data_IF_698858579017
#
_entry.id   IF_698858579017
#
_cell.length_a   1.000
_cell.length_b   1.000
_cell.length_c   1.000
_cell.angle_alpha   90.00
_cell.angle_beta   90.00
_cell.angle_gamma   90.00
#
_symmetry.space_group_name_H-M   'P 1'
#
loop_
_entity.id
_entity.type
_entity.pdbx_description
1 polymer ?
#
# COMPACT_ATOMS: atom_id res chain seq x y z
N UNK A 1 -18.47 -34.95 -14.86
CA UNK A 1 -17.75 -34.47 -14.16
C UNK A 1 -16.50 -34.43 -13.84
N UNK A 2 -14.97 -33.57 -14.11
CA UNK A 2 -13.82 -32.94 -14.41
C UNK A 2 -13.55 -33.26 -12.74
N UNK A 3 -11.75 -33.54 -12.58
CA UNK A 3 -11.67 -33.28 -11.27
C UNK A 3 -11.44 -32.08 -11.05
N UNK A 4 -11.71 -31.53 -10.22
CA UNK A 4 -11.27 -30.39 -9.57
C UNK A 4 -9.68 -30.34 -9.14
N UNK A 5 -9.36 -29.24 -9.62
CA UNK A 5 -7.94 -29.21 -9.13
C UNK A 5 -8.03 -28.28 -8.06
N UNK A 6 -6.72 -28.84 -7.22
CA UNK A 6 -7.12 -28.44 -5.29
C UNK A 6 -6.49 -26.77 -5.40
N UNK A 7 -7.11 -25.83 -5.08
CA UNK A 7 -6.62 -24.60 -5.19
C UNK A 7 -5.48 -24.72 -4.17
N UNK A 8 -4.24 -23.85 -4.68
CA UNK A 8 -3.21 -23.96 -3.90
C UNK A 8 -3.31 -23.11 -2.68
N UNK A 9 -2.76 -23.75 -1.84
CA UNK A 9 -2.62 -23.12 -0.29
C UNK A 9 -1.63 -21.83 0.15
N UNK A 10 -2.10 -21.05 -1.20
CA UNK A 10 -0.98 -19.58 -0.48
C UNK A 10 -1.72 -19.11 0.26
N UNK A 11 -2.62 -18.65 0.72
CA UNK A 11 -3.19 -17.57 1.50
C UNK A 11 -2.40 -17.30 2.72
N UNK A 12 -2.10 -19.08 3.65
CA UNK A 12 -1.59 -18.82 4.54
C UNK A 12 0.48 -18.66 4.73
N UNK A 13 0.78 -18.40 3.59
CA UNK A 13 1.97 -18.19 3.47
C UNK A 13 2.16 -16.51 3.54
N UNK A 14 1.64 -16.06 2.94
CA UNK A 14 1.47 -14.68 2.71
C UNK A 14 0.98 -14.09 4.44
N UNK A 15 -0.22 -14.80 4.76
CA UNK A 15 -0.80 -14.21 6.33
C UNK A 15 0.67 -14.42 7.43
N UNK A 16 1.15 -15.51 7.12
CA UNK A 16 2.39 -15.74 8.24
C UNK A 16 3.43 -14.28 8.14
N UNK A 17 3.52 -14.07 6.85
CA UNK A 17 4.66 -12.72 6.58
C UNK A 17 4.41 -11.54 7.09
N UNK A 18 2.84 -11.34 6.50
CA UNK A 18 2.28 -9.92 7.03
C UNK A 18 2.25 -10.62 8.46
N UNK A 19 2.38 -11.40 9.41
CA UNK A 19 2.19 -11.79 10.82
C UNK A 19 3.38 -11.24 11.54
N UNK A 20 4.63 -12.14 10.62
CA UNK A 20 5.88 -11.74 11.23
C UNK A 20 6.29 -10.25 11.44
N UNK A 21 6.14 -9.50 9.85
CA UNK A 21 6.30 -8.18 9.57
C UNK A 21 5.69 -7.45 11.14
N UNK A 22 4.32 -7.56 11.19
CA UNK A 22 3.35 -6.58 12.11
C UNK A 22 4.12 -7.21 13.36
N UNK A 23 4.33 -8.45 13.73
CA UNK A 23 5.20 -8.83 15.40
C UNK A 23 6.57 -8.16 15.53
N UNK A 24 7.27 -8.59 14.97
CA UNK A 24 8.92 -8.21 14.91
C UNK A 24 9.07 -6.91 14.73
N UNK A 25 8.56 -6.05 13.69
CA UNK A 25 8.77 -4.82 12.87
C UNK A 25 7.86 -3.40 13.72
N UNK A 26 6.31 -3.81 13.17
CA UNK A 26 5.51 -3.06 12.53
C UNK A 26 4.85 -2.28 14.21
N UNK A 27 4.59 -3.27 15.01
CA UNK A 27 4.00 -3.23 16.05
C UNK A 27 4.99 -2.84 16.94
N UNK A 28 6.13 -2.98 17.11
CA UNK A 28 7.13 -2.45 18.43
C UNK A 28 7.46 -0.67 18.09
N UNK A 29 7.34 -0.64 16.48
CA UNK A 29 7.39 0.73 16.21
C UNK A 29 6.41 1.30 16.62
N UNK A 30 5.20 0.74 16.33
CA UNK A 30 3.53 1.90 16.33
C UNK A 30 3.55 1.89 17.88
N UNK A 31 4.09 0.96 18.89
CA UNK A 31 3.68 0.83 20.71
C UNK A 31 4.73 2.10 20.87
N UNK A 32 6.13 2.53 20.33
CA UNK A 32 7.50 3.17 20.49
C UNK A 32 6.82 4.96 20.56
N UNK A 33 6.35 4.43 19.07
CA UNK A 33 5.79 6.29 19.01
C UNK A 33 4.14 6.57 19.45
N UNK A 34 4.12 5.56 19.90
CA UNK A 34 2.58 5.86 21.05
C UNK A 34 1.46 6.08 20.06
N UNK A 35 1.35 5.85 18.50
CA UNK A 35 0.07 5.37 17.61
C UNK A 35 -0.62 4.54 18.12
N UNK A 36 -0.39 3.44 19.13
CA UNK A 36 -1.96 2.53 19.46
C UNK A 36 -2.29 3.07 20.25
N UNK A 37 -2.30 4.06 21.58
CA UNK A 37 -2.54 5.18 22.72
C UNK A 37 -3.76 5.40 22.48
N UNK A 38 -3.75 6.60 20.91
CA UNK A 38 -5.26 7.75 20.52
C UNK A 38 -5.39 7.26 19.33
N UNK A 39 -5.42 6.05 18.56
CA UNK A 39 -6.06 5.22 17.01
C UNK A 39 -7.34 5.97 16.86
N UNK A 40 -7.36 7.63 16.39
CA UNK A 40 -9.04 7.62 16.02
C UNK A 40 -8.89 7.99 14.59
N UNK A 41 -10.06 7.79 14.12
CA UNK A 41 -10.43 6.94 12.93
C UNK A 41 -10.35 8.21 11.79
N UNK A 42 -9.95 9.35 12.32
CA UNK A 42 -9.99 10.60 11.88
C UNK A 42 -9.09 11.23 10.77
N UNK A 43 -7.89 10.71 12.37
CA UNK A 43 -6.57 11.93 11.73
C UNK A 43 -5.15 10.97 11.84
N UNK A 44 -5.21 9.77 11.31
CA UNK A 44 -3.90 8.64 11.13
C UNK A 44 -2.94 9.65 11.09
N UNK A 45 -1.63 9.06 12.03
CA UNK A 45 -0.13 9.79 11.45
C UNK A 45 0.27 9.02 10.19
N UNK A 46 1.95 10.00 9.61
CA UNK A 46 1.97 9.39 8.62
C UNK A 46 3.45 8.72 9.34
N UNK A 47 3.74 7.73 8.27
CA UNK A 47 4.89 7.17 8.70
C UNK A 47 5.54 6.57 7.08
N UNK A 48 6.90 7.23 6.81
CA UNK A 48 7.52 6.89 5.72
C UNK A 48 8.78 5.80 6.04
N UNK A 49 8.44 4.40 5.15
CA UNK A 49 9.24 3.65 5.62
C UNK A 49 10.39 3.36 4.54
N UNK A 50 11.68 3.47 5.37
CA UNK A 50 13.11 3.25 4.28
C UNK A 50 13.63 1.86 4.49
N UNK A 51 13.04 0.74 4.08
CA UNK A 51 13.60 0.06 3.79
C UNK A 51 15.22 -0.68 3.50
N UNK A 52 15.41 -1.55 3.89
CA UNK A 52 16.94 -1.66 2.90
C UNK A 52 16.86 -3.44 2.40
N UNK A 53 17.84 -3.69 1.59
CA UNK A 53 17.90 -5.22 1.05
C UNK A 53 16.43 -5.96 1.02
N UNK A 54 16.62 -6.97 1.19
CA UNK A 54 15.11 -8.04 1.09
C UNK A 54 13.64 -7.39 1.35
N UNK A 55 13.85 -6.90 2.58
CA UNK A 55 12.96 -5.96 3.30
C UNK A 55 12.19 -5.13 2.34
N UNK A 56 12.90 -4.27 1.20
CA UNK A 56 12.24 -3.70 0.27
C UNK A 56 11.47 -4.31 -0.72
N UNK A 57 10.93 -5.17 -0.50
CA UNK A 57 10.51 -6.35 -1.18
C UNK A 57 8.51 -6.87 -0.50
N UNK A 58 9.01 -6.10 1.23
CA UNK A 58 7.96 -6.91 1.94
C UNK A 58 6.72 -6.08 1.97
N UNK A 59 5.67 -6.46 2.01
CA UNK A 59 4.44 -5.36 2.33
C UNK A 59 4.28 -4.75 3.44
N UNK A 60 5.13 -3.69 4.52
CA UNK A 60 5.24 -3.30 5.36
C UNK A 60 4.09 -2.33 5.94
N UNK A 61 3.18 -2.02 4.70
CA UNK A 61 1.88 -1.00 5.12
C UNK A 61 1.05 -2.09 5.00
N UNK A 62 0.92 -3.44 5.27
CA UNK A 62 0.02 -4.45 5.01
C UNK A 62 0.17 -5.16 6.39
N UNK A 63 1.42 -5.16 6.60
CA UNK A 63 1.72 -6.07 7.96
C UNK A 63 0.35 -5.92 8.40
N UNK A 64 0.45 -6.79 9.24
CA UNK A 64 -0.75 -7.31 10.33
C UNK A 64 -1.21 -8.49 11.16
N UNK A 65 -1.48 -8.85 11.64
CA UNK A 65 -1.77 -10.35 12.38
C UNK A 65 -3.13 -10.43 11.95
N UNK A 66 -4.12 -10.76 10.89
CA UNK A 66 -5.31 -10.71 10.10
C UNK A 66 -6.41 -11.80 11.15
N UNK A 67 -6.00 -13.03 12.08
CA UNK A 67 -6.73 -13.55 12.81
C UNK A 67 -6.90 -12.52 14.07
N UNK A 68 -6.68 -11.22 14.59
CA UNK A 68 -6.59 -10.44 15.38
C UNK A 68 -7.57 -9.38 14.93
N UNK A 69 -8.53 -8.67 15.57
CA UNK A 69 -9.13 -7.32 14.97
C UNK A 69 -8.11 -6.38 15.30
N UNK A 70 -8.41 -5.31 14.74
CA UNK A 70 -7.49 -4.13 14.57
C UNK A 70 -5.76 -4.20 14.61
N UNK A 71 -4.99 -5.42 14.74
CA UNK A 71 -3.90 -5.70 14.20
C UNK A 71 -3.55 -5.34 12.81
N UNK A 72 -3.18 -4.26 12.35
CA UNK A 72 -3.05 -4.13 11.57
C UNK A 72 -2.50 -2.64 11.15
N UNK A 73 -1.16 -2.03 9.98
CA UNK A 73 -0.54 -1.17 10.31
C UNK A 73 -1.74 -0.31 10.16
N UNK A 74 -2.43 -0.30 8.91
CA UNK A 74 -3.47 0.67 8.50
C UNK A 74 -4.31 1.16 9.08
N UNK A 75 -4.88 0.66 10.50
CA UNK A 75 -5.22 1.17 11.26
C UNK A 75 -5.02 2.57 12.87
N UNK A 76 -3.72 2.32 12.36
CA UNK A 76 -2.84 3.37 13.27
C UNK A 76 -2.09 4.18 12.64
N UNK A 77 -2.06 3.63 11.31
CA UNK A 77 -0.86 5.34 10.67
C UNK A 77 -0.99 4.64 9.01
N UNK A 78 -0.82 6.15 7.93
CA UNK A 78 -0.65 6.02 6.82
C UNK A 78 0.42 5.67 6.49
N UNK A 79 0.66 5.00 5.60
CA UNK A 79 2.03 4.08 5.12
C UNK A 79 2.82 5.06 3.71
N UNK A 80 3.88 5.55 3.81
CA UNK A 80 4.58 5.14 2.68
C UNK A 80 5.69 5.64 2.65
N UNK A 81 6.71 5.21 1.59
CA UNK A 81 8.01 4.68 1.41
C UNK A 81 8.99 5.34 0.54
N UNK A 82 10.06 5.33 1.18
CA UNK A 82 11.13 6.14 0.77
C UNK A 82 12.08 5.44 0.04
N UNK A 83 13.20 5.46 -1.08
CA UNK A 83 14.15 4.44 -1.39
C UNK A 83 15.64 4.82 -0.45
N UNK A 84 15.93 6.33 -0.01
CA UNK A 84 17.07 6.44 0.84
C UNK A 84 16.30 7.79 1.46
N UNK A 85 16.96 8.17 2.92
CA UNK A 85 17.17 9.47 3.24
C UNK A 85 17.07 10.61 3.10
N UNK A 86 17.86 10.63 2.01
CA UNK A 86 18.35 12.00 1.17
C UNK A 86 16.90 12.15 -0.12
N UNK A 87 16.16 11.23 -0.48
CA UNK A 87 14.74 11.28 -1.21
C UNK A 87 13.75 11.77 -0.22
N UNK A 88 14.01 11.22 1.02
CA UNK A 88 13.29 11.63 1.63
C UNK A 88 12.96 13.37 2.04
N UNK A 89 14.33 13.51 2.70
CA UNK A 89 14.41 15.50 2.68
C UNK A 89 14.84 16.54 1.75
N UNK A 90 14.58 15.35 0.35
CA UNK A 90 14.56 16.39 -0.98
C UNK A 90 13.50 16.60 -1.43
N UNK A 91 12.34 15.60 -1.17
CA UNK A 91 10.84 15.36 -1.06
C UNK A 91 9.96 16.58 0.20
N UNK A 92 10.23 17.72 -0.81
CA UNK A 92 9.59 18.73 0.08
C UNK A 92 7.71 19.32 -0.31
N UNK A 93 7.06 18.94 1.09
CA UNK A 93 6.09 19.17 1.01
C UNK A 93 5.30 20.63 -0.08
N UNK A 94 5.58 20.40 -1.51
CA UNK A 94 5.38 21.82 -2.21
C UNK A 94 4.03 22.16 -1.78
N UNK A 95 3.39 22.98 -1.15
CA UNK A 95 2.09 23.91 -1.56
C UNK A 95 2.21 23.23 -3.31
N UNK A 96 0.78 22.85 -4.20
CA UNK A 96 0.51 22.80 -5.14
C UNK A 96 -0.16 24.11 -5.56
N UNK A 97 0.20 25.15 -5.83
CA UNK A 97 -0.49 26.51 -5.81
C UNK A 97 -0.21 26.41 -7.32
N UNK A 98 -0.79 26.15 -7.87
CA UNK A 98 -1.48 26.18 -9.58
C UNK A 98 -2.10 25.43 -10.36
N UNK A 99 -2.64 25.35 -10.78
CA UNK A 99 -3.45 24.10 -12.01
C UNK A 99 -3.34 23.19 -12.46
N UNK A 100 -3.53 22.31 -11.70
CA UNK A 100 -3.40 20.74 -11.82
C UNK A 100 -3.37 20.30 -13.30
N UNK A 101 -2.27 20.01 -13.40
CA UNK A 101 -2.41 19.39 -15.11
C UNK A 101 -2.24 17.64 -14.56
N UNK A 102 -2.98 17.04 -14.72
CA UNK A 102 -3.10 15.44 -14.58
C UNK A 102 -2.76 14.65 -15.78
N UNK A 103 -1.66 13.98 -15.64
CA UNK A 103 -1.77 12.67 -16.39
C UNK A 103 -1.85 11.75 -16.61
N UNK A 104 -2.57 10.84 -17.01
CA UNK A 104 -3.00 9.27 -17.01
C UNK A 104 -2.65 8.65 -17.59
N UNK A 105 -2.26 7.39 -17.17
CA UNK A 105 -1.48 6.44 -18.55
C UNK A 105 -1.61 5.04 -18.11
N UNK A 106 -2.45 4.28 -18.88
CA UNK A 106 -3.03 2.68 -18.50
C UNK A 106 -2.56 1.71 -19.93
N UNK A 107 -2.35 0.69 -19.43
CA UNK A 107 -2.47 -0.62 -20.41
C UNK A 107 -3.75 -1.27 -20.92
N UNK A 108 -3.90 -0.47 -22.08
CA UNK A 108 -5.28 -0.63 -22.71
C UNK A 108 -4.81 -2.14 -23.83
N UNK A 109 -3.74 -2.50 -23.80
CA UNK A 109 -3.71 -3.71 -24.71
C UNK A 109 -3.07 -3.45 -26.04
N UNK A 110 -2.08 -4.26 -26.81
CA UNK A 110 -1.57 -4.58 -28.09
C UNK A 110 -1.64 -6.21 -28.64
N UNK A 111 -1.41 -7.00 -27.27
CA UNK A 111 -1.40 -8.67 -27.48
C UNK A 111 -2.45 -9.21 -26.77
N UNK A 112 -2.98 -10.05 -27.29
CA UNK A 112 -4.15 -11.23 -26.71
C UNK A 112 -4.00 -11.57 -24.94
N UNK A 113 -2.40 -11.51 -24.39
CA UNK A 113 -2.15 -12.63 -23.32
C UNK A 113 -1.88 -11.33 -21.96
N UNK A 114 -1.93 -10.23 -22.02
CA UNK A 114 -2.04 -9.44 -20.75
C UNK A 114 -3.09 -7.95 -21.05
N UNK A 115 -4.33 -8.42 -21.58
CA UNK A 115 -5.12 -7.33 -21.64
C UNK A 115 -5.56 -6.48 -20.26
N UNK A 116 -5.50 -5.42 -19.91
CA UNK A 116 -6.26 -4.72 -18.77
C UNK A 116 -7.56 -3.90 -19.19
N UNK A 117 -8.73 -4.65 -19.55
CA UNK A 117 -9.59 -4.00 -20.15
C UNK A 117 -10.41 -2.74 -19.57
N UNK A 118 -10.30 -2.96 -18.26
CA UNK A 118 -10.95 -1.96 -17.12
C UNK A 118 -9.99 -0.97 -16.82
N UNK A 119 -8.65 -1.06 -17.73
CA UNK A 119 -8.07 0.08 -17.38
C UNK A 119 -8.21 0.95 -18.19
N UNK A 120 -9.07 1.02 -19.70
CA UNK A 120 -9.19 1.95 -20.91
C UNK A 120 -10.61 2.36 -20.32
N UNK A 121 -11.20 2.02 -19.07
CA UNK A 121 -12.48 2.77 -18.82
C UNK A 121 -12.32 3.46 -17.88
N UNK A 122 -11.34 2.98 -16.62
CA UNK A 122 -11.35 3.83 -15.04
C UNK A 122 -10.43 4.69 -16.02
N UNK A 123 -9.31 4.86 -17.11
CA UNK A 123 -9.18 6.03 -17.28
C UNK A 123 -9.98 7.05 -17.83
N UNK A 124 -11.04 6.82 -18.97
CA UNK A 124 -12.01 7.80 -19.52
C UNK A 124 -12.53 8.17 -18.07
N UNK A 125 -13.30 7.64 -17.07
CA UNK A 125 -13.86 8.07 -15.97
C UNK A 125 -12.75 9.44 -15.17
N UNK A 126 -11.03 8.74 -14.97
CA UNK A 126 -10.51 9.61 -14.82
C UNK A 126 -10.39 11.27 -15.30
N UNK A 127 -10.50 10.87 -16.60
CA UNK A 127 -10.52 11.97 -17.45
C UNK A 127 -12.05 13.04 -17.02
N UNK A 128 -12.85 12.30 -17.79
CA UNK A 128 -14.13 12.65 -17.47
C UNK A 128 -14.46 13.91 -15.82
N UNK A 129 -13.88 13.32 -14.98
CA UNK A 129 -13.71 13.61 -13.20
C UNK A 129 -12.49 15.12 -13.67
N UNK A 130 -11.72 14.99 -14.31
CA UNK A 130 -10.76 15.93 -14.39
C UNK A 130 -10.60 17.19 -14.45
N UNK A 131 -12.25 17.02 -15.87
CA UNK A 131 -12.51 18.07 -16.68
C UNK A 131 -13.66 19.10 -16.32
N UNK A 132 -14.24 18.75 -15.55
CA UNK A 132 -15.35 19.35 -15.17
C UNK A 132 -15.35 19.74 -13.36
#
# INVERSE_FOLDING_TARGET
EGPQEPGIRTNGRVAHVLATLWNDIVKPVLELLGYMRNASTGNLPHITWCPTGVLTFLPLHAAGNYEQPRARVFNYAISSYTPTLTALLASTPGLLNGDLRVLAVGQGAKSSRHQLPNAIKELACVKDHMTN
#
